data_IF_194771119266
#
_entry.id   IF_194771119266
#
_cell.length_a   1.000
_cell.length_b   1.000
_cell.length_c   1.000
_cell.angle_alpha   90.00
_cell.angle_beta   90.00
_cell.angle_gamma   90.00
#
_symmetry.space_group_name_H-M   'P 1'
#
loop_
_entity.id
_entity.type
_entity.pdbx_description
1 polymer ?
#
# COMPACT_ATOMS: atom_id res chain seq x y z
N UNK A 1 1.16 3.83 -5.38
CA UNK A 1 1.39 2.46 -4.49
C UNK A 1 0.56 3.28 -3.09
N UNK A 2 -0.07 2.65 -2.77
CA UNK A 2 -1.37 2.81 -1.59
C UNK A 2 -0.89 2.29 -0.05
N UNK A 3 -0.92 2.97 0.43
CA UNK A 3 -0.46 2.73 2.22
C UNK A 3 -1.52 3.11 3.20
N UNK A 4 -1.39 1.91 3.95
CA UNK A 4 -2.17 1.72 4.96
C UNK A 4 -2.34 2.52 6.21
N UNK A 5 -1.72 3.35 6.20
CA UNK A 5 -0.76 4.11 7.69
C UNK A 5 -0.97 5.28 7.12
N UNK A 6 -1.17 6.39 8.35
CA UNK A 6 -0.79 7.60 8.33
C UNK A 6 0.65 7.75 7.43
N UNK A 7 0.62 9.17 6.93
CA UNK A 7 1.93 9.65 6.63
C UNK A 7 2.66 10.36 7.71
N UNK A 8 4.06 10.05 6.92
CA UNK A 8 4.85 10.74 8.24
C UNK A 8 5.67 9.36 9.18
N UNK A 9 4.59 8.47 9.45
CA UNK A 9 4.97 7.55 9.95
C UNK A 9 6.13 6.29 9.70
N UNK A 10 6.25 5.03 10.14
CA UNK A 10 7.59 4.30 9.94
C UNK A 10 7.32 3.69 8.58
N UNK A 11 6.09 3.07 7.78
CA UNK A 11 5.37 2.78 6.81
C UNK A 11 5.66 3.29 5.73
N UNK A 12 5.20 4.89 5.85
CA UNK A 12 5.06 6.10 4.84
C UNK A 12 6.46 6.29 4.66
N UNK A 13 7.63 6.42 5.40
CA UNK A 13 8.80 6.90 5.20
C UNK A 13 9.41 5.71 4.44
N UNK A 14 9.41 4.63 4.84
CA UNK A 14 10.01 3.29 3.98
C UNK A 14 9.33 3.47 2.34
N UNK A 15 7.75 3.19 2.24
CA UNK A 15 7.13 3.57 0.99
C UNK A 15 7.78 4.56 0.27
N UNK A 16 7.90 5.77 0.64
CA UNK A 16 8.78 7.38 -0.12
C UNK A 16 10.35 6.90 -0.42
N UNK A 17 10.90 6.09 0.05
CA UNK A 17 12.23 5.83 -0.52
C UNK A 17 12.05 4.44 -1.25
N UNK A 18 11.31 3.74 -1.49
CA UNK A 18 10.93 2.84 -2.39
C UNK A 18 10.40 3.55 -3.53
N UNK A 19 9.57 4.35 -3.86
CA UNK A 19 8.80 4.77 -4.21
C UNK A 19 10.10 6.10 -5.18
N UNK A 20 11.09 6.14 -4.83
CA UNK A 20 12.24 6.90 -5.45
C UNK A 20 13.10 5.75 -5.90
N UNK A 21 13.46 4.58 -5.66
CA UNK A 21 13.83 3.53 -6.11
C UNK A 21 13.73 3.12 -7.26
N UNK A 22 12.25 3.39 -7.22
CA UNK A 22 11.07 2.01 -8.27
C UNK A 22 10.97 3.59 -9.21
N UNK A 23 11.24 4.66 -8.95
CA UNK A 23 10.94 5.86 -9.94
C UNK A 23 12.54 6.16 -11.05
N UNK A 24 13.36 5.44 -10.14
CA UNK A 24 14.90 5.94 -10.61
C UNK A 24 15.06 4.43 -11.69
N UNK A 25 14.19 3.38 -11.62
CA UNK A 25 14.56 2.20 -12.15
C UNK A 25 13.55 2.13 -13.06
N UNK A 26 12.55 2.53 -13.65
CA UNK A 26 11.56 2.59 -14.37
C UNK A 26 11.39 3.60 -15.16
N UNK A 27 11.88 4.82 -14.97
CA UNK A 27 11.63 6.62 -15.34
C UNK A 27 10.12 6.99 -15.27
N UNK A 28 9.94 6.57 -14.52
CA UNK A 28 8.19 6.60 -14.44
C UNK A 28 8.01 7.50 -13.01
N UNK A 29 7.02 8.54 -12.66
CA UNK A 29 6.94 8.73 -11.21
C UNK A 29 5.93 7.72 -10.67
N UNK A 30 6.53 7.47 -9.38
CA UNK A 30 5.69 6.38 -8.35
C UNK A 30 4.91 6.82 -7.00
N UNK A 31 3.51 7.46 -7.27
CA UNK A 31 3.13 8.12 -6.12
C UNK A 31 2.64 7.91 -5.10
N UNK A 32 3.02 7.73 -4.05
CA UNK A 32 3.09 7.41 -2.48
C UNK A 32 1.23 8.32 -2.32
N UNK A 33 0.53 7.30 -1.89
CA UNK A 33 -1.23 7.89 -1.31
C UNK A 33 -1.31 6.72 -0.12
N UNK A 34 -1.32 8.12 1.15
CA UNK A 34 -1.83 7.23 2.24
C UNK A 34 -3.41 6.73 2.25
N UNK A 35 -3.81 5.98 2.82
CA UNK A 35 -5.30 5.44 3.16
C UNK A 35 -5.22 4.56 3.98
N UNK A 36 -5.48 5.22 5.31
CA UNK A 36 -5.12 4.63 6.89
C UNK A 36 -6.97 4.48 7.26
N UNK A 37 -6.46 3.41 7.96
CA UNK A 37 -7.75 2.70 8.99
C UNK A 37 -7.75 1.13 8.69
N UNK A 38 -8.14 0.84 9.67
CA UNK A 38 -8.44 -0.72 9.88
C UNK A 38 -7.25 -1.86 9.82
N UNK A 39 -6.51 -0.99 10.59
CA UNK A 39 -5.17 -1.51 10.91
C UNK A 39 -4.50 -1.92 8.75
N UNK A 40 -4.59 -1.12 7.84
CA UNK A 40 -4.00 -1.81 6.41
C UNK A 40 -5.19 -1.93 5.47
N UNK A 41 -6.26 -2.24 6.16
CA UNK A 41 -7.43 -3.25 5.40
C UNK A 41 -7.99 -2.53 4.65
N UNK A 42 -8.21 -1.05 5.23
CA UNK A 42 -8.76 0.22 4.24
C UNK A 42 -7.85 0.37 2.71
N UNK A 43 -6.73 0.28 3.17
CA UNK A 43 -5.83 0.37 2.10
C UNK A 43 -5.45 -0.77 0.79
N UNK A 44 -5.82 -1.95 1.89
CA UNK A 44 -5.54 -3.57 1.46
C UNK A 44 -6.67 -3.72 -0.01
N UNK A 45 -8.28 -3.16 0.53
CA UNK A 45 -9.25 -3.22 -0.04
C UNK A 45 -9.34 -2.61 -1.56
N UNK A 46 -8.63 -1.84 -1.74
CA UNK A 46 -8.19 -0.46 -2.63
C UNK A 46 -7.58 -1.47 -4.23
N UNK A 47 -6.86 -1.84 -3.86
CA UNK A 47 -6.13 -2.46 -4.81
C UNK A 47 -7.05 -4.25 -5.59
N UNK A 48 -7.58 -4.93 -5.06
CA UNK A 48 -8.33 -5.73 -5.70
C UNK A 48 -9.51 -5.22 -6.37
N UNK A 49 -9.89 -3.92 -6.39
CA UNK A 49 -10.94 -3.07 -6.55
C UNK A 49 -10.60 -2.46 -8.09
N UNK A 50 -8.71 -2.10 -8.17
CA UNK A 50 -8.52 -1.23 -9.05
C UNK A 50 -8.02 -2.30 -10.37
N UNK A 51 -8.30 -1.35 -11.18
CA UNK A 51 -7.63 -2.33 -12.66
C UNK A 51 -6.39 -2.90 -12.68
N UNK A 52 -6.33 -4.37 -13.14
CA UNK A 52 -4.83 -5.12 -13.19
C UNK A 52 -4.07 -4.87 -14.26
N UNK A 53 -3.48 -3.74 -14.34
CA UNK A 53 -2.25 -3.41 -15.49
C UNK A 53 -1.24 -2.88 -14.58
N UNK A 54 -1.10 -3.31 -13.56
CA UNK A 54 -0.29 -2.99 -12.43
C UNK A 54 0.00 -1.63 -12.09
N UNK A 55 -0.40 -0.34 -12.32
CA UNK A 55 -0.17 1.28 -11.87
C UNK A 55 -0.86 1.13 -10.61
N UNK A 56 -1.56 0.06 -9.95
CA UNK A 56 -2.42 0.28 -8.74
C UNK A 56 -1.78 -0.89 -7.80
N UNK A 57 -0.67 -0.39 -7.07
CA UNK A 57 0.29 -1.61 -5.57
C UNK A 57 -0.04 -0.68 -4.46
N UNK A 58 -0.16 -2.09 -3.33
CA UNK A 58 -0.05 -1.87 -2.51
C UNK A 58 1.10 -2.04 -1.47
N UNK A 59 1.41 -0.86 -0.61
CA UNK A 59 2.72 -2.10 0.33
C UNK A 59 2.51 -2.48 1.40
N UNK A 60 2.15 -3.91 1.75
CA UNK A 60 2.08 -4.70 2.22
C UNK A 60 2.70 -4.73 3.60
N UNK A 61 2.50 -5.10 4.32
CA UNK A 61 2.76 -4.74 6.10
C UNK A 61 2.70 -6.31 6.65
N UNK A 62 3.13 -6.63 7.96
CA UNK A 62 2.48 -7.80 8.98
C UNK A 62 1.20 -7.48 9.03
N UNK A 63 0.81 -6.69 9.24
CA UNK A 63 -0.51 -6.03 9.79
C UNK A 63 -1.65 -6.76 8.43
N UNK A 64 -1.26 -6.77 7.21
CA UNK A 64 -2.18 -6.94 6.33
C UNK A 64 -2.56 -8.57 6.53
N UNK A 65 -1.15 -9.45 7.18
CA UNK A 65 -1.13 -11.03 6.47
C UNK A 65 -1.98 -11.22 8.21
N UNK A 66 -1.93 -10.35 9.20
CA UNK A 66 -2.36 -10.92 10.46
C UNK A 66 -3.75 -10.54 10.39
N UNK A 67 -4.18 -9.36 9.89
CA UNK A 67 -5.40 -9.16 9.78
C UNK A 67 -6.78 -10.20 8.49
N UNK A 68 -5.58 -10.84 7.55
CA UNK A 68 -6.65 -11.91 7.34
C UNK A 68 -6.70 -13.16 7.73
N UNK A 69 -6.32 -13.25 8.72
CA UNK A 69 -6.62 -14.33 9.73
C UNK A 69 -7.35 -14.08 10.89
N UNK A 70 -8.02 -12.72 11.29
CA UNK A 70 -8.86 -12.38 12.11
C UNK A 70 -9.86 -11.37 11.25
N UNK A 71 -9.80 -11.18 10.70
CA UNK A 71 -10.87 -10.58 10.08
C UNK A 71 -12.00 -11.50 8.40
N UNK A 72 -13.11 -11.62 8.97
CA UNK A 72 -14.09 -12.50 8.00
C UNK A 72 -13.88 -11.65 6.43
N UNK A 73 -13.31 -11.55 5.41
CA UNK A 73 -13.72 -11.39 4.29
C UNK A 73 -13.44 -9.92 3.64
N UNK A 74 -11.85 -10.09 4.44
CA UNK A 74 -10.80 -9.26 3.78
C UNK A 74 -10.40 -10.26 2.49
N UNK A 75 -9.75 -9.51 1.37
CA UNK A 75 -9.35 -9.92 0.50
C UNK A 75 -8.07 -8.82 0.28
#
# INVERSE_FOLDING_TARGET
MVVGFAPGGATDIVARAVAEKLSKAFGQTFVVENRAGGGSNIAAEIVPRADLDGYTLLLGTIANATNMSIYKGIK
#
